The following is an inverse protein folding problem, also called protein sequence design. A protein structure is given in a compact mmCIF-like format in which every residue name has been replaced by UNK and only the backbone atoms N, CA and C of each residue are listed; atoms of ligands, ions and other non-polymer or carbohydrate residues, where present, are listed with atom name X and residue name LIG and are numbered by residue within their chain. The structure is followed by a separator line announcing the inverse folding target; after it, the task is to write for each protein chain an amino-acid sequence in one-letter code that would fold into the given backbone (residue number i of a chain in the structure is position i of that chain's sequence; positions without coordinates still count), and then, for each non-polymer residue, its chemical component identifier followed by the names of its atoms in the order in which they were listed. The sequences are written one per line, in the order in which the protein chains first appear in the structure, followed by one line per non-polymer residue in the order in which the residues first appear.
data_IF_864420931186
#
_entry.id   IF_864420931186
#
_cell.length_a   1.000
_cell.length_b   1.000
_cell.length_c   1.000
_cell.angle_alpha   90.00
_cell.angle_beta   90.00
_cell.angle_gamma   90.00
#
_symmetry.space_group_name_H-M   'P 1'
#
loop_
_entity.id
_entity.type
_entity.pdbx_description
1 polymer ?
#
# COMPACT_ATOMS: atom_id res chain seq x y z
N UNK A 1 0.18 -9.17 -16.74
CA UNK A 1 -0.98 -9.67 -16.92
C UNK A 1 -0.93 -9.55 -18.36
N UNK A 2 -1.30 -9.93 -19.20
CA UNK A 2 -2.36 -9.38 -20.53
C UNK A 2 -3.23 -10.00 -20.95
N UNK A 3 -4.38 -9.59 -21.42
CA UNK A 3 -5.18 -10.61 -22.08
C UNK A 3 -6.64 -9.68 -22.38
N UNK A 4 -8.17 -9.86 -22.67
CA UNK A 4 -9.23 -9.32 -22.64
C UNK A 4 -9.93 -9.24 -21.21
N UNK A 5 -10.53 -8.28 -20.82
CA UNK A 5 -11.24 -8.42 -19.54
C UNK A 5 -12.33 -8.86 -19.66
N UNK A 6 -12.95 -9.71 -19.10
CA UNK A 6 -14.26 -10.36 -19.20
C UNK A 6 -15.35 -9.43 -18.79
N UNK A 7 -16.71 -9.91 -19.07
CA UNK A 7 -18.24 -9.02 -19.52
C UNK A 7 -18.05 -8.50 -17.99
N UNK A 8 -18.07 -8.92 -16.85
CA UNK A 8 -17.57 -8.19 -15.60
C UNK A 8 -17.12 -7.01 -15.17
N UNK A 9 -15.68 -7.72 -15.53
CA UNK A 9 -14.64 -6.39 -15.77
C UNK A 9 -14.92 -5.25 -16.66
N UNK A 10 -14.81 -5.55 -17.51
CA UNK A 10 -15.72 -4.52 -18.50
C UNK A 10 -16.74 -3.29 -18.36
N UNK A 11 -17.60 -4.25 -17.84
CA UNK A 11 -18.76 -3.19 -17.30
C UNK A 11 -18.09 -2.52 -15.57
N UNK A 12 -17.62 -2.87 -15.24
CA UNK A 12 -17.24 -2.15 -13.69
C UNK A 12 -15.81 -1.18 -14.27
N UNK A 13 -15.30 -1.48 -14.99
CA UNK A 13 -13.89 -0.58 -15.54
C UNK A 13 -14.78 0.77 -16.75
N UNK A 14 -15.76 0.63 -17.24
CA UNK A 14 -16.66 1.88 -18.18
C UNK A 14 -17.69 2.15 -16.85
N UNK A 15 -18.23 1.79 -15.73
CA UNK A 15 -18.78 2.39 -14.16
C UNK A 15 -17.63 3.48 -14.38
N UNK A 16 -16.23 2.78 -14.21
CA UNK A 16 -15.10 3.96 -13.30
C UNK A 16 -15.16 5.23 -14.86
N UNK A 17 -15.68 5.42 -15.69
CA UNK A 17 -15.44 6.33 -16.59
C UNK A 17 -14.24 5.34 -17.65
N UNK A 18 -13.85 4.33 -17.86
CA UNK A 18 -12.50 3.69 -18.62
C UNK A 18 -12.66 4.24 -19.89
N UNK A 19 -12.66 4.62 -20.83
CA UNK A 19 -13.16 4.98 -22.41
C UNK A 19 -12.81 3.83 -23.03
N UNK A 20 -13.64 3.04 -24.13
CA UNK A 20 -13.36 1.95 -24.96
C UNK A 20 -13.23 0.66 -24.57
N UNK A 21 -14.13 0.40 -23.13
CA UNK A 21 -14.09 -0.73 -22.65
C UNK A 21 -15.48 -1.84 -23.60
N UNK A 22 -15.97 -1.17 -24.62
CA UNK A 22 -16.93 -2.10 -25.19
C UNK A 22 -16.25 -2.86 -26.63
N UNK A 23 -15.76 -1.88 -27.05
CA UNK A 23 -15.05 -2.14 -28.33
C UNK A 23 -13.68 -2.59 -28.35
N UNK A 24 -12.87 -2.54 -27.53
CA UNK A 24 -11.61 -2.84 -26.99
C UNK A 24 -11.19 -3.25 -25.73
N UNK A 25 -11.14 -4.20 -25.60
CA UNK A 25 -11.20 -4.77 -23.77
C UNK A 25 -10.03 -5.45 -23.59
N UNK A 26 -9.12 -5.29 -24.22
CA UNK A 26 -7.30 -5.58 -24.10
C UNK A 26 -7.23 -4.49 -23.04
N UNK A 27 -5.96 -5.24 -22.30
CA UNK A 27 -5.61 -5.09 -20.86
C UNK A 27 -4.39 -5.48 -20.81
N UNK A 28 -3.03 -4.72 -20.33
CA UNK A 28 -1.83 -5.06 -19.56
C UNK A 28 -1.96 -4.13 -18.34
N UNK A 29 -1.23 -5.37 -17.33
CA UNK A 29 -1.06 -4.62 -15.83
C UNK A 29 0.30 -5.64 -15.74
N UNK A 30 1.08 -4.71 -14.77
CA UNK A 30 2.28 -5.04 -14.11
C UNK A 30 2.32 -4.37 -13.05
N UNK A 31 2.88 -5.55 -11.71
CA UNK A 31 2.72 -4.99 -10.21
C UNK A 31 3.71 -5.75 -9.72
N UNK A 32 4.10 -5.36 -8.59
CA UNK A 32 4.63 -6.43 -7.22
C UNK A 32 3.84 -6.16 -5.80
N UNK A 33 3.69 -6.92 -5.24
CA UNK A 33 3.08 -6.69 -3.82
C UNK A 33 3.82 -7.54 -3.19
N UNK A 34 4.06 -7.14 -2.09
CA UNK A 34 4.68 -7.75 -0.76
C UNK A 34 4.15 -7.57 0.20
N UNK A 35 4.08 -9.01 1.33
CA UNK A 35 3.67 -8.54 2.53
C UNK A 35 4.64 -9.23 3.50
N UNK A 36 5.70 -9.01 4.41
CA UNK A 36 6.51 -9.35 5.39
C UNK A 36 5.63 -9.84 6.60
N UNK A 37 5.55 -10.16 7.24
CA UNK A 37 5.24 -11.16 8.40
C UNK A 37 6.60 -11.44 9.36
N UNK A 38 6.70 -10.77 10.36
CA UNK A 38 7.83 -11.02 11.16
C UNK A 38 7.50 -11.95 12.49
N UNK A 39 8.12 -12.96 12.64
CA UNK A 39 8.76 -13.83 13.85
C UNK A 39 8.38 -12.90 15.05
N UNK A 40 9.02 -12.42 15.25
CA UNK A 40 9.05 -11.25 16.39
C UNK A 40 8.05 -10.03 16.85
N UNK A 41 7.14 -10.37 17.75
CA UNK A 41 6.22 -9.62 17.81
C UNK A 41 6.40 -7.84 17.97
N UNK A 42 7.94 -7.64 18.20
CA UNK A 42 8.18 -5.60 18.43
C UNK A 42 8.58 -5.45 16.83
N UNK A 43 9.24 -6.70 15.95
CA UNK A 43 8.79 -5.92 14.77
C UNK A 43 7.91 -6.16 13.59
N UNK A 44 7.31 -4.98 13.40
CA UNK A 44 5.78 -4.71 12.20
C UNK A 44 5.91 -5.53 11.37
N UNK A 45 4.94 -6.11 10.79
CA UNK A 45 4.57 -6.56 9.71
C UNK A 45 4.84 -5.18 8.63
N UNK A 46 4.71 -5.48 7.27
CA UNK A 46 4.49 -4.23 6.45
C UNK A 46 3.98 -4.65 5.02
N UNK A 47 3.11 -4.03 4.74
CA UNK A 47 2.81 -4.07 3.12
C UNK A 47 3.21 -3.16 1.93
N UNK A 48 3.77 -3.61 1.01
CA UNK A 48 4.11 -2.99 -0.19
C UNK A 48 3.36 -3.10 -1.48
N UNK A 49 2.86 -2.49 -2.49
CA UNK A 49 2.95 -2.80 -3.37
C UNK A 49 3.04 -1.69 -4.85
N UNK A 50 3.49 -1.74 -5.95
CA UNK A 50 3.17 -0.86 -6.61
C UNK A 50 2.42 -1.89 -8.39
N UNK A 51 1.70 -1.03 -8.91
CA UNK A 51 0.82 -1.33 -9.88
C UNK A 51 1.06 -0.27 -10.41
N UNK A 52 0.93 -0.84 -12.60
CA UNK A 52 0.32 -0.14 -13.10
C UNK A 52 -0.79 -0.30 -13.87
N UNK A 53 -1.52 -0.01 -14.42
CA UNK A 53 -2.71 -0.55 -15.07
C UNK A 53 -2.76 -0.22 -16.70
N UNK A 54 -3.20 -0.45 -17.96
CA UNK A 54 -2.92 0.05 -19.05
C UNK A 54 -3.98 -0.88 -19.87
N UNK A 55 -4.90 0.24 -20.83
CA UNK A 55 -6.33 -0.09 -21.99
C UNK A 55 -6.07 0.92 -22.81
N UNK A 56 -6.46 0.62 -23.72
CA UNK A 56 -6.10 1.49 -25.51
C UNK A 56 -6.73 2.58 -25.16
N UNK A 57 -7.48 2.87 -24.08
CA UNK A 57 -8.20 4.26 -23.81
C UNK A 57 -7.37 4.53 -22.31
N UNK A 58 -6.89 4.13 -21.78
CA UNK A 58 -6.21 4.84 -20.50
C UNK A 58 -5.36 3.89 -19.93
N UNK A 59 -4.76 4.77 -19.39
CA UNK A 59 -3.57 4.28 -17.94
C UNK A 59 -3.52 4.91 -16.77
N UNK A 60 -3.32 3.97 -15.66
CA UNK A 60 -2.46 4.34 -14.21
C UNK A 60 -2.36 4.00 -13.70
N UNK A 61 -1.27 4.56 -12.87
CA UNK A 61 -0.57 3.81 -11.50
C UNK A 61 -1.09 3.76 -10.25
N UNK A 62 -0.97 2.95 -9.69
CA UNK A 62 -0.93 2.90 -8.03
C UNK A 62 -0.64 1.82 -7.79
N UNK A 63 -0.02 1.99 -6.18
CA UNK A 63 0.00 1.79 -5.55
C UNK A 63 0.57 2.41 -3.64
N UNK A 64 1.20 1.48 -2.61
CA UNK A 64 1.64 2.21 -1.89
C UNK A 64 2.12 1.21 -0.42
N UNK A 65 2.72 1.50 0.95
CA UNK A 65 3.07 1.14 1.83
C UNK A 65 2.67 1.50 3.03
N UNK A 66 2.17 0.43 3.73
CA UNK A 66 1.71 0.82 4.87
C UNK A 66 2.43 -0.29 5.97
N UNK A 67 2.83 0.17 7.71
CA UNK A 67 3.49 -0.40 8.64
C UNK A 67 2.63 -0.97 9.41
N UNK A 68 2.43 -1.97 10.05
CA UNK A 68 1.43 -2.55 10.94
C UNK A 68 1.72 -3.04 12.58
N UNK A 69 2.48 -2.27 13.19
CA UNK A 69 3.03 -3.10 14.18
C UNK A 69 1.75 -3.54 15.21
N UNK A 70 2.54 -4.86 15.27
CA UNK A 70 1.98 -5.29 16.96
C UNK A 70 1.74 -4.47 18.26
N UNK A 71 2.94 -4.21 18.52
CA UNK A 71 3.23 -3.21 19.49
C UNK A 71 4.25 -2.27 18.94
N UNK A 72 3.44 -1.26 19.10
CA UNK A 72 3.47 0.20 18.59
C UNK A 72 4.94 0.82 19.03
N UNK A 73 5.79 1.53 18.37
CA UNK A 73 6.82 2.28 19.18
C UNK A 73 6.97 3.84 18.16
N UNK A 74 6.75 4.81 18.40
CA UNK A 74 6.54 6.35 18.14
C UNK A 74 7.64 6.53 16.96
N UNK A 75 8.96 6.24 17.23
CA UNK A 75 10.01 6.42 16.77
C UNK A 75 9.71 5.80 15.45
N UNK A 76 9.77 4.47 15.52
CA UNK A 76 9.34 3.44 14.23
C UNK A 76 8.57 4.24 13.22
N UNK A 77 7.26 4.66 13.57
CA UNK A 77 6.13 4.98 12.69
C UNK A 77 6.49 6.36 12.31
N UNK A 78 7.28 6.96 12.97
CA UNK A 78 7.83 8.26 12.39
C UNK A 78 8.90 8.07 11.47
N UNK A 79 10.05 7.23 11.62
CA UNK A 79 10.79 6.94 10.84
C UNK A 79 10.50 6.79 9.19
N UNK A 80 9.12 5.45 9.48
CA UNK A 80 8.35 5.18 8.42
C UNK A 80 7.91 5.98 7.39
N UNK A 81 6.37 7.25 8.23
CA UNK A 81 6.22 7.97 7.68
C UNK A 81 7.41 9.17 7.09
N UNK A 82 8.13 9.30 7.33
CA UNK A 82 9.14 10.67 7.33
C UNK A 82 9.83 9.99 5.95
N UNK A 83 10.08 8.86 5.60
CA UNK A 83 10.88 8.10 4.48
C UNK A 83 9.79 8.02 3.28
N UNK A 84 8.50 7.94 3.49
CA UNK A 84 7.48 7.92 2.68
C UNK A 84 7.20 9.12 2.42
N UNK A 85 7.25 10.64 2.92
CA UNK A 85 7.23 11.46 3.21
C UNK A 85 8.37 12.06 2.24
N UNK A 86 9.52 11.81 2.23
CA UNK A 86 10.21 12.64 1.56
C UNK A 86 10.03 11.78 -0.08
N UNK A 87 9.85 10.56 0.06
CA UNK A 87 9.49 10.36 -1.46
C UNK A 87 8.36 10.57 -2.46
N UNK A 88 7.63 11.43 -1.47
CA UNK A 88 5.80 12.31 -2.39
C UNK A 88 6.55 13.61 -1.98
N UNK A 89 7.32 14.17 -1.54
CA UNK A 89 7.64 15.36 -1.51
C UNK A 89 8.45 15.75 -2.79
N UNK A 90 9.53 14.50 -3.52
CA UNK A 90 10.38 14.82 -3.62
C UNK A 90 9.54 14.79 -5.62
N UNK A 91 8.44 14.68 -5.41
CA UNK A 91 7.25 14.87 -7.08
C UNK A 91 6.25 15.69 -6.56
N UNK A 92 5.58 16.12 -5.35
CA UNK A 92 4.55 16.69 -5.33
C UNK A 92 4.24 16.65 -3.92
N UNK A 93 4.27 18.30 -3.33
CA UNK A 93 4.28 18.84 -2.02
C UNK A 93 2.86 18.41 -1.33
N UNK A 94 1.75 17.96 -2.35
CA UNK A 94 0.47 17.21 -1.30
C UNK A 94 0.29 15.87 -1.87
N UNK A 95 0.95 15.54 -2.28
CA UNK A 95 0.95 13.69 -2.25
C UNK A 95 1.11 12.92 -1.04
N UNK A 96 2.32 13.38 -0.10
CA UNK A 96 2.48 12.60 1.37
C UNK A 96 1.18 12.74 1.82
N UNK A 97 0.28 13.89 1.94
CA UNK A 97 -1.06 14.28 2.79
C UNK A 97 -2.25 13.35 1.84
N UNK A 98 -2.12 13.77 0.54
CA UNK A 98 -3.38 13.11 0.22
C UNK A 98 -3.60 11.66 0.22
N UNK A 99 -2.23 10.95 -0.04
CA UNK A 99 -1.99 9.74 0.15
C UNK A 99 -1.80 8.91 1.96
N UNK A 100 -1.77 9.56 2.18
CA UNK A 100 -1.61 9.09 3.55
C UNK A 100 -2.94 9.61 4.31
N UNK A 101 -3.71 10.38 3.70
CA UNK A 101 -5.40 10.56 4.16
C UNK A 101 -5.83 9.39 3.35
N UNK A 102 -5.72 8.62 2.49
CA UNK A 102 -6.61 7.67 1.54
C UNK A 102 -5.73 6.61 2.02
N UNK A 103 -4.97 6.27 2.46
CA UNK A 103 -4.18 5.18 3.60
C UNK A 103 -4.86 4.54 4.62
N UNK A 104 -5.34 5.85 5.69
CA UNK A 104 -6.03 5.77 6.62
C UNK A 104 -7.44 5.27 6.67
N UNK A 105 -8.09 5.48 5.60
CA UNK A 105 -9.92 5.09 5.12
C UNK A 105 -9.53 4.21 4.63
N UNK A 106 -8.60 3.63 3.68
CA UNK A 106 -8.63 2.90 2.69
C UNK A 106 -8.48 1.52 3.88
N UNK A 107 -7.44 1.57 5.18
CA UNK A 107 -7.40 0.37 5.69
C UNK A 107 -7.95 0.30 7.07
N UNK A 108 -8.91 1.26 7.42
CA UNK A 108 -9.90 1.35 8.20
C UNK A 108 -10.86 -0.06 8.23
N UNK A 109 -11.08 -0.78 9.49
CA UNK A 109 -11.47 -1.75 9.77
C UNK A 109 -12.61 -1.50 10.51
N UNK A 110 -13.77 -1.09 9.78
CA UNK A 110 -15.17 -0.15 10.48
C UNK A 110 -16.08 -1.16 11.60
N UNK A 111 -16.18 -2.55 11.42
CA UNK A 111 -16.71 -3.14 12.37
C UNK A 111 -15.55 -3.01 13.93
N UNK A 112 -14.52 -2.85 13.74
CA UNK A 112 -13.70 -2.54 14.74
C UNK A 112 -13.64 -1.10 15.34
N UNK A 113 -14.04 0.02 14.56
CA UNK A 113 -13.58 1.38 14.56
C UNK A 113 -12.44 1.59 15.11
N UNK A 114 -11.37 0.78 14.20
CA UNK A 114 -9.74 1.26 14.39
C UNK A 114 -8.98 0.81 12.82
N UNK A 115 -8.14 1.10 12.16
CA UNK A 115 -7.40 1.32 11.07
C UNK A 115 -6.62 -0.28 11.50
N UNK A 116 -5.90 -1.19 10.60
CA UNK A 116 -5.13 -2.17 11.23
C UNK A 116 -3.57 -2.08 11.07
N UNK A 117 -3.60 -1.22 11.46
CA UNK A 117 -2.06 -0.40 11.43
C UNK A 117 -1.74 0.93 11.76
N UNK A 118 -0.63 1.43 11.44
CA UNK A 118 -0.26 3.00 11.81
C UNK A 118 -0.08 3.67 10.37
N UNK A 119 -0.64 2.91 9.34
CA UNK A 119 -1.01 3.20 8.03
C UNK A 119 0.73 3.89 7.14
N UNK A 120 0.21 4.49 6.41
CA UNK A 120 1.47 4.99 5.43
C UNK A 120 1.08 6.09 4.36
N UNK A 121 0.95 5.22 3.10
CA UNK A 121 0.36 5.57 1.80
C UNK A 121 -0.58 4.44 0.97
N UNK A 122 -1.65 5.18 0.02
CA UNK A 122 -2.06 4.61 -0.26
C UNK A 122 -2.43 5.27 -1.78
N UNK A 123 -2.18 4.74 -3.23
CA UNK A 123 -3.35 5.42 -4.06
C UNK A 123 -3.18 4.73 -5.09
N UNK A 124 -4.90 5.16 -6.01
CA UNK A 124 -4.94 4.34 -7.20
C UNK A 124 -5.46 5.76 -7.92
N UNK A 125 -5.57 5.14 -9.06
CA UNK A 125 -5.85 5.74 -10.26
C UNK A 125 -5.33 7.16 -10.51
N UNK A 126 -3.80 6.87 -10.33
CA UNK A 126 -3.01 8.26 -10.16
C UNK A 126 -2.84 7.89 -11.78
N UNK A 127 -3.51 9.58 -12.59
CA UNK A 127 -2.87 9.63 -14.18
C UNK A 127 -2.99 11.13 -14.35
N UNK A 128 -1.73 11.85 -14.02
CA UNK A 128 -1.75 13.12 -14.13
C UNK A 128 -1.51 13.71 -15.74
N UNK A 129 -1.50 12.96 -16.43
CA UNK A 129 -1.48 13.06 -18.42
C UNK A 129 0.08 12.90 -18.59
N UNK A 130 0.85 12.88 -17.20
CA UNK A 130 2.60 12.53 -17.96
C UNK A 130 2.94 11.47 -17.39
N UNK A 131 2.88 10.29 -17.92
CA UNK A 131 3.06 9.06 -17.99
C UNK A 131 4.53 8.50 -17.57
N UNK A 132 5.82 9.46 -17.69
CA UNK A 132 6.95 9.73 -17.19
C UNK A 132 7.06 9.71 -15.75
N UNK A 133 6.53 11.38 -15.25
CA UNK A 133 6.20 11.66 -14.24
C UNK A 133 5.45 10.81 -13.26
N UNK A 134 4.37 9.88 -13.51
CA UNK A 134 3.82 9.55 -13.11
C UNK A 134 4.70 7.72 -12.50
N UNK A 135 5.10 7.40 -13.31
CA UNK A 135 6.15 6.32 -13.16
C UNK A 135 7.28 6.58 -12.55
N UNK A 136 8.10 7.85 -12.32
CA UNK A 136 9.24 8.35 -11.63
C UNK A 136 8.57 8.24 -9.85
N UNK A 137 7.24 8.71 -9.56
CA UNK A 137 6.46 8.98 -8.26
C UNK A 137 6.56 7.23 -8.07
N UNK A 138 5.93 6.43 -9.04
CA UNK A 138 5.29 4.68 -8.52
C UNK A 138 6.90 4.38 -8.01
N UNK A 139 8.12 4.57 -8.91
CA UNK A 139 9.04 3.91 -8.69
C UNK A 139 9.89 4.53 -7.39
N UNK A 140 9.56 6.11 -7.15
CA UNK A 140 10.04 6.55 -5.43
C UNK A 140 9.63 5.97 -4.91
N UNK A 141 8.49 5.41 -5.03
CA UNK A 141 7.48 4.88 -3.57
C UNK A 141 8.48 3.51 -3.48
N UNK A 142 8.26 2.47 -4.66
CA UNK A 142 9.56 1.06 -4.60
C UNK A 142 10.35 1.26 -4.10
N UNK A 143 11.25 2.17 -4.38
CA UNK A 143 12.99 2.53 -3.72
C UNK A 143 12.76 3.29 -2.45
N UNK A 144 11.77 3.71 -2.02
CA UNK A 144 11.19 4.01 -0.68
C UNK A 144 11.28 2.68 0.63
N UNK A 145 11.11 1.75 0.14
CA UNK A 145 10.50 0.61 0.89
C UNK A 145 11.63 0.23 1.55
N UNK A 146 12.34 -0.03 1.42
CA UNK A 146 13.79 -0.79 2.19
C UNK A 146 14.41 0.14 2.94
N UNK A 147 14.31 1.67 2.52
CA UNK A 147 15.17 3.04 3.75
C UNK A 147 13.74 2.96 4.92
N UNK A 148 12.86 2.74 4.54
CA UNK A 148 11.49 2.80 5.28
C UNK A 148 11.38 1.48 6.19
N UNK A 149 11.53 0.46 6.18
CA UNK A 149 11.29 -0.74 6.66
C UNK A 149 12.50 -1.11 7.25
N UNK A 150 13.76 -1.08 6.50
CA UNK A 150 15.00 -2.29 7.20
C UNK A 150 15.21 -1.47 8.32
N UNK A 151 15.58 -0.19 8.68
CA UNK A 151 15.88 0.62 9.89
C UNK A 151 15.12 -0.42 10.94
N UNK A 152 14.06 -0.32 10.90
CA UNK A 152 12.74 -0.30 11.56
C UNK A 152 12.70 -1.85 12.11
N UNK A 153 13.13 -2.74 11.19
CA UNK A 153 13.01 -4.27 11.29
C UNK A 153 14.81 -4.50 12.24
N UNK A 154 15.46 -3.33 12.23
CA UNK A 154 16.79 -4.06 12.95
C UNK A 154 16.86 -3.32 14.15
N UNK A 155 15.82 -2.84 14.39
CA UNK A 155 15.76 -1.92 15.67
C UNK A 155 14.94 -3.19 16.50
N UNK A 156 14.24 -3.86 15.89
CA UNK A 156 13.31 -4.67 16.67
C UNK A 156 13.49 -6.11 16.39
N UNK A 157 14.13 -6.59 15.67
CA UNK A 157 13.99 -8.32 15.30
C UNK A 157 14.86 -9.04 16.23
N UNK A 158 15.73 -8.41 17.33
CA UNK A 158 15.95 -8.80 18.14
C UNK A 158 15.89 -8.42 19.67
N UNK A 159 14.63 -7.82 20.48
CA UNK A 159 14.12 -6.99 20.98
C UNK A 159 13.74 -8.81 21.98
N UNK A 160 14.28 -8.78 22.70
CA UNK A 160 13.55 -10.07 23.74
C UNK A 160 11.95 -9.97 23.61
N UNK A 161 11.25 -11.04 23.83
CA UNK A 161 9.41 -10.80 23.48
C UNK A 161 8.89 -12.24 24.35
N UNK A 162 8.16 -12.18 25.27
CA UNK A 162 7.60 -12.84 26.00
C UNK A 162 6.19 -13.66 25.58
N UNK A 163 5.61 -14.55 26.10
CA UNK A 163 4.08 -15.54 25.06
C UNK A 163 3.23 -14.07 25.36
N UNK A 164 3.29 -13.54 25.95
CA UNK A 164 2.42 -12.67 26.35
C UNK A 164 2.11 -11.63 25.15
N UNK A 165 3.71 -11.21 24.60
CA UNK A 165 3.93 -10.43 23.41
C UNK A 165 3.54 -11.26 22.11
N UNK A 166 3.78 -12.30 22.32
CA UNK A 166 3.14 -13.45 21.13
C UNK A 166 1.34 -13.40 21.34
N UNK A 167 1.26 -13.48 22.09
CA UNK A 167 -0.79 -13.74 22.40
C UNK A 167 -1.06 -11.82 21.60
N UNK A 168 0.01 -10.95 22.01
CA UNK A 168 -0.78 -9.73 21.34
C UNK A 168 -0.62 -10.05 19.54
N UNK A 169 0.76 -9.95 19.37
CA UNK A 169 0.73 -10.07 18.02
C UNK A 169 -0.50 -10.91 17.42
N UNK A 170 -0.82 -12.35 17.56
CA UNK A 170 -1.43 -13.21 16.90
C UNK A 170 -2.85 -12.21 17.28
N UNK A 171 -3.56 -11.78 17.89
CA UNK A 171 -4.74 -11.19 18.17
C UNK A 171 -4.86 -9.53 17.08
N UNK A 172 -3.59 -8.84 17.31
CA UNK A 172 -3.60 -8.06 16.10
C UNK A 172 -3.44 -8.53 14.77
N UNK A 173 -3.08 -9.65 14.46
CA UNK A 173 -3.16 -10.39 13.31
C UNK A 173 -4.71 -10.49 12.91
N UNK A 174 -5.04 -10.60 13.42
CA UNK A 174 -7.06 -10.91 13.45
C UNK A 174 -7.73 -9.73 12.76
N UNK A 175 -7.13 -8.58 12.93
CA UNK A 175 -7.87 -7.21 12.06
C UNK A 175 -6.81 -7.18 10.54
N UNK A 176 -5.51 -8.04 10.56
CA UNK A 176 -5.27 -7.88 9.13
C UNK A 176 -6.43 -8.92 8.20
N UNK A 177 -6.17 -10.24 9.00
CA UNK A 177 -7.28 -11.19 8.30
C UNK A 177 -8.97 -10.85 7.97
N UNK A 178 -9.40 -10.19 9.28
CA UNK A 178 -10.75 -9.81 8.55
C UNK A 178 -10.81 -8.05 7.84
N UNK A 179 -9.84 -7.34 7.82
CA UNK A 179 -9.47 -6.30 6.58
C UNK A 179 -9.58 -7.17 5.20
N UNK A 180 -9.38 -8.29 5.72
CA UNK A 180 -9.07 -9.29 4.01
C UNK A 180 -9.85 -10.50 3.38
N UNK A 181 -10.81 -10.46 4.35
CA UNK A 181 -12.12 -11.30 4.24
C UNK A 181 -13.45 -10.77 4.65
N UNK A 182 -13.64 -9.83 5.25
CA UNK A 182 -14.71 -8.78 5.34
C UNK A 182 -14.92 -7.62 4.42
#
# INVERSE_FOLDING_TARGET
VHGKLGERAQKAMAARGVPGMKDDPRFWASGISLVAHMQNPHAPAVHMNTRMFWTPGAWWFGGGSDLNPCIEYAEDTAHFHAALQAACDAHAPDYFARFKAWADEYFFVPHRGRARGVGGIFYDDLNTGDWDADFAFTRSVGEAFLPAFLPVTERRRKTPWSDADKDTQLIHRGLYAEYNLV
#
